data_IF_131761551016
#
_entry.id   IF_131761551016
#
_cell.length_a   1.000
_cell.length_b   1.000
_cell.length_c   1.000
_cell.angle_alpha   90.00
_cell.angle_beta   90.00
_cell.angle_gamma   90.00
#
_symmetry.space_group_name_H-M   'P 1'
#
loop_
_entity.id
_entity.type
_entity.pdbx_description
1 polymer ?
#
# COMPACT_ATOMS: atom_id res chain seq x y z
N UNK A 1 -19.09 -37.54 -15.35
CA UNK A 1 -18.65 -36.14 -15.54
C UNK A 1 -19.60 -34.86 -14.82
N UNK A 2 -18.46 -34.35 -14.65
CA UNK A 2 -19.04 -33.08 -13.64
C UNK A 2 -19.23 -32.20 -14.77
N UNK A 3 -20.84 -31.66 -14.87
CA UNK A 3 -21.72 -30.46 -15.71
C UNK A 3 -21.66 -29.32 -15.32
N UNK A 4 -21.28 -28.78 -13.73
CA UNK A 4 -21.09 -27.76 -12.90
C UNK A 4 -20.36 -26.76 -14.04
N UNK A 5 -20.84 -25.54 -13.90
CA UNK A 5 -20.22 -24.34 -14.48
C UNK A 5 -19.51 -24.10 -13.55
N UNK A 6 -17.54 -24.02 -13.87
CA UNK A 6 -17.11 -23.74 -12.94
C UNK A 6 -16.62 -22.07 -13.41
N UNK A 7 -16.37 -21.37 -12.06
CA UNK A 7 -16.20 -19.99 -12.58
C UNK A 7 -14.37 -20.03 -13.24
N UNK A 8 -14.80 -19.05 -13.91
CA UNK A 8 -13.41 -19.10 -14.94
C UNK A 8 -12.53 -17.76 -15.11
N UNK A 9 -13.23 -16.93 -14.98
CA UNK A 9 -13.26 -15.75 -14.81
C UNK A 9 -13.97 -14.51 -13.71
N UNK A 10 -12.61 -14.04 -12.72
CA UNK A 10 -12.82 -12.60 -11.97
C UNK A 10 -12.34 -11.78 -12.56
N UNK A 11 -12.78 -10.45 -11.93
CA UNK A 11 -12.26 -9.27 -12.28
C UNK A 11 -11.71 -8.58 -10.52
N UNK A 12 -10.73 -8.23 -10.35
CA UNK A 12 -10.49 -7.19 -9.26
C UNK A 12 -10.92 -6.01 -9.27
N UNK A 13 -11.69 -5.99 -8.17
CA UNK A 13 -12.39 -4.30 -8.09
C UNK A 13 -11.37 -3.43 -6.99
N UNK A 14 -11.14 -2.27 -7.51
CA UNK A 14 -10.34 -1.28 -6.15
C UNK A 14 -11.14 -0.07 -5.96
N UNK A 15 -11.82 0.33 -5.16
CA UNK A 15 -12.48 1.62 -5.36
C UNK A 15 -11.46 2.96 -5.14
N UNK A 16 -12.00 4.15 -5.89
CA UNK A 16 -11.18 4.99 -5.97
C UNK A 16 -11.21 5.90 -4.27
N UNK A 17 -10.78 6.25 -4.04
CA UNK A 17 -10.30 7.07 -2.93
C UNK A 17 -9.50 8.80 -3.16
N UNK A 18 -10.17 9.72 -2.29
CA UNK A 18 -10.21 10.89 -2.37
C UNK A 18 -8.78 11.36 -0.98
N UNK A 19 -8.13 11.94 -0.82
CA UNK A 19 -7.13 12.77 0.31
C UNK A 19 -7.67 14.01 -0.02
N UNK A 20 -7.60 14.63 1.12
CA UNK A 20 -7.82 15.95 1.40
C UNK A 20 -6.93 16.50 3.06
N UNK A 21 -6.49 17.63 2.69
CA UNK A 21 -6.44 18.25 4.15
C UNK A 21 -6.76 19.47 3.84
N UNK A 22 -7.22 20.22 5.29
CA UNK A 22 -8.06 21.55 5.63
C UNK A 22 -7.10 22.36 5.87
N UNK A 23 -6.98 23.42 5.19
CA UNK A 23 -5.89 24.57 5.96
C UNK A 23 -6.96 25.46 6.66
N UNK A 24 -7.01 25.88 7.66
CA UNK A 24 -7.55 26.34 8.63
C UNK A 24 -6.94 28.09 9.17
N UNK A 25 -7.20 29.23 9.14
CA UNK A 25 -6.29 30.24 10.20
C UNK A 25 -7.72 30.58 11.10
N UNK A 26 -7.18 30.67 12.74
CA UNK A 26 -8.04 31.31 13.41
C UNK A 26 -8.23 32.51 13.13
N UNK A 27 -9.48 33.47 13.83
CA UNK A 27 -9.60 34.98 13.76
C UNK A 27 -9.10 35.36 14.88
N UNK A 28 -8.16 34.58 15.92
CA UNK A 28 -7.06 34.85 16.65
C UNK A 28 -5.66 35.16 16.44
N UNK A 29 -5.41 34.68 15.26
CA UNK A 29 -4.12 34.13 14.98
C UNK A 29 -4.66 35.56 13.57
N UNK A 30 -5.14 35.81 13.19
CA UNK A 30 -5.60 36.90 12.11
C UNK A 30 -5.30 38.23 12.33
N UNK A 31 -5.79 38.00 13.92
CA UNK A 31 -6.01 39.67 14.88
C UNK A 31 -4.70 39.69 15.10
N UNK A 32 -3.78 39.32 15.39
CA UNK A 32 -1.96 38.57 16.42
C UNK A 32 -0.87 39.48 15.05
N UNK A 33 -1.64 38.85 13.85
CA UNK A 33 -0.94 39.36 12.72
C UNK A 33 -1.68 40.36 11.66
N UNK A 34 -1.95 41.15 12.75
CA UNK A 34 -2.65 42.42 11.59
C UNK A 34 -1.40 43.05 10.65
N UNK A 35 -1.72 43.24 9.53
CA UNK A 35 -1.01 43.75 8.96
C UNK A 35 -0.82 42.84 7.25
N UNK A 36 -1.36 43.79 6.40
CA UNK A 36 -1.37 42.96 4.96
C UNK A 36 -0.20 42.29 4.64
N UNK A 37 1.02 42.16 4.54
CA UNK A 37 2.26 41.40 4.37
C UNK A 37 2.29 40.53 5.41
N UNK A 38 1.91 40.53 6.94
CA UNK A 38 2.31 39.46 7.94
C UNK A 38 0.70 38.24 7.61
N UNK A 39 -0.84 38.94 6.95
CA UNK A 39 -1.39 38.00 6.61
C UNK A 39 -1.00 36.95 5.19
N UNK A 40 -0.45 37.61 4.45
CA UNK A 40 -0.30 36.96 3.39
C UNK A 40 1.43 36.10 3.35
N UNK A 41 1.87 36.35 4.30
CA UNK A 41 3.34 35.17 4.69
C UNK A 41 2.51 34.21 5.58
N UNK A 42 1.60 34.56 6.45
CA UNK A 42 0.72 33.71 7.25
C UNK A 42 0.08 32.53 6.73
N UNK A 43 -0.52 32.87 5.56
CA UNK A 43 -1.29 32.04 4.59
C UNK A 43 0.03 31.54 3.99
N UNK A 44 0.85 31.69 3.49
CA UNK A 44 1.78 31.00 2.62
C UNK A 44 2.13 29.90 3.54
N UNK A 45 2.62 30.26 4.62
CA UNK A 45 3.34 28.63 5.55
C UNK A 45 2.08 28.44 5.86
N UNK A 46 1.42 28.30 5.80
CA UNK A 46 0.04 27.86 6.31
C UNK A 46 -0.18 26.85 5.01
N UNK A 47 -0.23 26.93 3.91
CA UNK A 47 -0.38 26.20 2.37
C UNK A 47 0.40 25.42 2.25
N UNK A 48 2.12 25.79 2.05
CA UNK A 48 3.22 24.93 2.56
C UNK A 48 3.31 23.84 3.45
N UNK A 49 2.43 24.31 4.84
CA UNK A 49 2.40 23.14 5.78
C UNK A 49 1.56 21.94 5.27
N UNK A 50 0.05 22.37 5.20
CA UNK A 50 -0.55 21.40 4.25
C UNK A 50 -0.39 21.05 3.18
N UNK A 51 0.45 21.31 2.14
CA UNK A 51 0.98 20.69 0.88
C UNK A 51 1.50 19.20 1.65
N UNK A 52 2.95 19.45 2.47
CA UNK A 52 3.52 19.07 3.28
C UNK A 52 2.80 17.66 4.18
N UNK A 53 2.30 18.01 4.86
CA UNK A 53 1.16 17.41 5.36
C UNK A 53 0.51 16.33 4.41
N UNK A 54 0.10 16.88 3.37
CA UNK A 54 -0.97 15.82 2.30
C UNK A 54 0.36 15.22 1.84
N UNK A 55 1.67 15.31 1.35
CA UNK A 55 2.68 14.53 1.03
C UNK A 55 3.21 13.32 1.53
N UNK A 56 2.88 13.60 3.13
CA UNK A 56 3.43 12.92 4.31
C UNK A 56 2.46 12.28 4.54
N UNK A 57 0.90 12.40 4.52
CA UNK A 57 -0.05 11.38 4.54
C UNK A 57 -0.38 10.56 3.24
N UNK A 58 0.11 10.87 2.22
CA UNK A 58 -0.01 10.04 1.10
C UNK A 58 1.11 8.77 1.16
N UNK A 59 2.54 9.66 1.29
CA UNK A 59 3.36 8.42 1.24
C UNK A 59 3.04 7.64 2.62
N UNK A 60 2.76 7.86 3.63
CA UNK A 60 2.10 6.59 4.17
C UNK A 60 0.87 6.21 3.68
N UNK A 61 0.04 6.14 3.57
CA UNK A 61 -0.95 5.44 2.82
C UNK A 61 -0.38 4.44 1.40
N UNK A 62 0.56 5.04 0.75
CA UNK A 62 1.09 4.13 -0.20
C UNK A 62 1.77 2.68 0.38
N UNK A 63 2.36 3.24 1.73
CA UNK A 63 3.46 2.21 2.19
C UNK A 63 2.47 1.44 3.29
N UNK A 64 1.02 1.82 3.69
CA UNK A 64 0.16 1.12 4.65
C UNK A 64 -0.58 0.16 3.97
N UNK A 65 -0.84 -0.63 5.33
CA UNK A 65 -1.75 -1.90 5.10
C UNK A 65 -3.06 -1.82 4.30
N UNK A 66 -3.87 -0.84 4.28
CA UNK A 66 -4.97 -0.21 4.38
C UNK A 66 -6.08 -0.47 5.02
N UNK A 67 -5.38 -1.06 6.44
CA UNK A 67 -6.54 -1.67 7.92
C UNK A 67 -7.29 -0.43 8.06
N UNK A 68 -6.21 0.69 8.29
CA UNK A 68 -7.14 1.71 8.68
C UNK A 68 -8.32 2.61 7.84
N UNK A 69 -9.53 3.18 8.77
CA UNK A 69 -10.88 3.58 7.67
C UNK A 69 -10.53 4.79 7.29
N UNK A 70 -11.10 4.42 5.95
CA UNK A 70 -10.78 5.45 4.78
C UNK A 70 -9.71 5.83 4.26
N UNK A 71 -8.32 4.42 4.40
CA UNK A 71 -6.91 4.92 4.03
C UNK A 71 -6.69 4.36 2.89
N UNK A 72 -6.05 4.65 2.29
CA UNK A 72 -5.66 4.26 0.85
C UNK A 72 -4.68 2.46 0.99
N UNK A 73 -5.37 1.59 0.25
CA UNK A 73 -5.25 0.72 0.06
C UNK A 73 -3.21 0.37 -0.51
N UNK A 74 -2.14 0.56 0.43
CA UNK A 74 -0.73 0.65 0.18
C UNK A 74 -0.38 -0.86 -0.46
N UNK A 75 1.28 -0.62 -0.15
CA UNK A 75 2.25 -1.69 -0.80
C UNK A 75 1.88 -2.81 -0.14
N UNK A 76 1.47 -2.69 1.81
CA UNK A 76 1.82 -3.52 2.37
C UNK A 76 0.48 -4.78 2.43
N UNK A 77 -0.88 -3.78 1.89
CA UNK A 77 -2.26 -4.68 1.01
C UNK A 77 -1.45 -5.87 -0.04
N UNK A 78 -0.99 -5.41 -0.40
CA UNK A 78 -0.75 -5.88 -2.07
C UNK A 78 0.16 -7.26 -1.84
N UNK A 79 1.31 -7.17 -1.47
CA UNK A 79 2.65 -7.25 -1.06
C UNK A 79 2.07 -7.77 0.23
N UNK A 80 1.48 -8.90 0.97
CA UNK A 80 1.62 -9.54 2.03
C UNK A 80 2.58 -10.52 3.15
N UNK A 81 2.95 -10.07 3.86
CA UNK A 81 3.98 -10.90 4.57
C UNK A 81 3.23 -12.21 4.65
N UNK A 82 1.91 -12.61 4.65
CA UNK A 82 1.35 -13.98 4.88
C UNK A 82 0.38 -13.88 3.81
N UNK A 83 0.56 -14.57 2.59
CA UNK A 83 -0.05 -14.33 1.64
C UNK A 83 -1.17 -15.13 1.12
N UNK A 84 -1.23 -15.96 2.26
CA UNK A 84 -2.12 -17.17 1.93
C UNK A 84 -3.59 -16.74 2.47
N UNK A 85 -3.67 -15.52 3.44
CA UNK A 85 -5.05 -14.88 4.18
C UNK A 85 -4.96 -13.67 3.55
N UNK A 86 -6.49 -12.90 4.09
CA UNK A 86 -6.69 -11.88 3.17
C UNK A 86 -7.59 -11.73 1.99
N UNK A 87 -8.13 -10.46 1.80
CA UNK A 87 -8.85 -10.19 0.57
C UNK A 87 -8.28 -8.63 -0.32
N UNK A 88 -7.88 -8.55 -1.12
CA UNK A 88 -7.42 -7.71 -2.18
C UNK A 88 -7.85 -7.86 -3.54
N UNK A 89 -8.44 -6.35 -3.51
CA UNK A 89 -9.52 -6.11 -4.93
C UNK A 89 -10.56 -7.13 -4.92
N UNK A 90 -11.65 -7.82 -3.80
CA UNK A 90 -12.99 -8.20 -3.83
C UNK A 90 -12.46 -10.40 -3.75
N UNK A 91 -11.12 -10.05 -4.09
CA UNK A 91 -10.40 -11.65 -4.29
C UNK A 91 -9.94 -12.36 -3.24
N UNK A 92 -10.68 -13.37 -2.72
CA UNK A 92 -9.79 -14.21 -1.00
C UNK A 92 -8.85 -15.06 -1.74
N UNK A 93 -7.29 -14.70 -1.41
CA UNK A 93 -6.23 -15.46 -1.28
C UNK A 93 -6.38 -16.90 -0.64
N UNK A 94 -7.20 -16.94 -0.06
CA UNK A 94 -7.36 -18.09 0.72
C UNK A 94 -7.73 -19.12 -0.29
N UNK A 95 -8.48 -19.08 -0.79
CA UNK A 95 -9.63 -19.54 -2.09
C UNK A 95 -8.84 -19.45 -3.31
N UNK A 96 -7.59 -18.49 -3.84
CA UNK A 96 -7.18 -18.40 -4.91
C UNK A 96 -6.16 -17.73 -4.88
N UNK A 97 -5.39 -19.22 -5.03
CA UNK A 97 -3.45 -19.16 -4.73
C UNK A 97 -2.78 -18.74 -6.25
N UNK A 98 -3.00 -18.32 -7.34
CA UNK A 98 -2.94 -17.62 -7.90
C UNK A 98 -2.84 -16.01 -7.96
N UNK A 99 -3.66 -15.50 -7.12
CA UNK A 99 -3.71 -13.90 -6.56
C UNK A 99 -2.27 -13.88 -5.20
N UNK A 100 -1.67 -14.86 -4.85
CA UNK A 100 -0.76 -14.73 -4.17
C UNK A 100 0.29 -14.24 -4.33
N UNK A 101 0.70 -13.30 -3.42
CA UNK A 101 2.06 -12.80 -3.80
C UNK A 101 3.32 -14.22 -3.38
N UNK A 102 4.69 -13.85 -4.05
CA UNK A 102 5.22 -14.91 -3.20
C UNK A 102 6.10 -14.13 -1.93
N UNK A 103 6.33 -15.13 -1.30
CA UNK A 103 6.85 -14.65 0.01
C UNK A 103 7.56 -15.61 0.31
N UNK A 104 8.60 -15.36 0.87
CA UNK A 104 9.95 -16.02 1.84
C UNK A 104 10.33 -16.03 2.88
N UNK A 105 10.62 -16.90 3.74
CA UNK A 105 10.63 -16.88 5.18
C UNK A 105 12.02 -17.69 5.65
N UNK A 106 13.29 -17.00 6.34
CA UNK A 106 14.25 -18.19 6.66
C UNK A 106 13.55 -19.03 7.43
N UNK A 107 12.61 -19.08 8.09
CA UNK A 107 12.21 -20.18 9.38
C UNK A 107 11.34 -21.59 8.38
N UNK A 108 10.73 -20.61 7.50
CA UNK A 108 10.24 -21.72 6.62
C UNK A 108 10.71 -22.75 5.87
N UNK A 109 12.13 -21.96 5.08
CA UNK A 109 13.13 -22.60 4.47
C UNK A 109 14.21 -23.58 5.27
N UNK A 110 14.08 -23.59 6.55
CA UNK A 110 14.79 -23.82 7.34
C UNK A 110 16.32 -23.52 7.85
N UNK A 111 16.08 -22.32 7.55
CA UNK A 111 17.37 -21.58 7.94
C UNK A 111 16.91 -20.50 9.05
N UNK A 112 17.55 -20.08 9.70
CA UNK A 112 18.11 -19.53 11.07
C UNK A 112 17.67 -17.89 10.82
N UNK A 113 19.03 -17.65 9.77
CA UNK A 113 18.92 -16.36 9.42
C UNK A 113 19.36 -16.06 7.89
N UNK A 114 18.78 -15.05 6.70
CA UNK A 114 19.51 -14.91 5.98
C UNK A 114 21.34 -13.98 6.14
N UNK A 115 21.82 -14.83 5.22
CA UNK A 115 22.85 -14.52 5.00
C UNK A 115 23.81 -13.72 3.38
N UNK A 116 24.70 -13.54 3.83
CA UNK A 116 25.14 -13.12 2.17
C UNK A 116 25.74 -14.14 1.36
N UNK A 117 25.46 -15.80 1.53
CA UNK A 117 25.81 -16.66 1.27
C UNK A 117 25.04 -17.40 0.49
N UNK A 118 23.79 -17.02 1.39
CA UNK A 118 22.37 -17.77 1.66
C UNK A 118 21.49 -16.72 0.63
N UNK A 119 21.44 -15.80 0.22
CA UNK A 119 20.82 -14.39 -0.55
C UNK A 119 20.64 -14.97 -2.08
N UNK A 120 21.55 -15.00 -2.49
CA UNK A 120 21.81 -15.22 -3.87
C UNK A 120 21.22 -16.70 -4.28
N UNK A 121 21.15 -17.49 -3.26
CA UNK A 121 20.17 -19.02 -4.05
C UNK A 121 18.93 -18.87 -3.41
N UNK A 122 18.50 -17.98 -2.57
CA UNK A 122 17.19 -18.07 -2.43
C UNK A 122 16.44 -16.55 -3.15
N UNK A 123 17.46 -15.89 -3.97
CA UNK A 123 16.93 -15.14 -4.78
C UNK A 123 16.66 -15.71 -6.21
N UNK A 124 17.60 -16.66 -6.72
CA UNK A 124 17.77 -17.83 -7.76
C UNK A 124 16.21 -18.57 -6.80
N UNK A 125 15.90 -19.08 -6.17
CA UNK A 125 15.03 -19.85 -5.94
C UNK A 125 13.25 -19.09 -6.17
N UNK A 126 13.51 -17.72 -6.30
CA UNK A 126 11.98 -16.68 -6.34
C UNK A 126 12.16 -16.87 -7.32
N UNK A 127 13.12 -16.49 -8.37
CA UNK A 127 12.91 -15.96 -9.63
C UNK A 127 12.25 -16.84 -10.80
N UNK A 128 12.45 -17.88 -10.39
CA UNK A 128 11.46 -19.00 -11.45
C UNK A 128 9.72 -18.55 -10.85
N UNK A 129 9.55 -18.62 -9.73
CA UNK A 129 8.32 -18.55 -9.56
C UNK A 129 7.36 -16.99 -9.61
N UNK A 130 8.41 -16.11 -9.83
CA UNK A 130 7.99 -14.78 -10.34
C UNK A 130 7.81 -14.55 -11.58
N UNK A 131 8.36 -15.37 -12.44
CA UNK A 131 8.41 -15.41 -13.87
C UNK A 131 6.55 -15.92 -14.17
N UNK A 132 6.15 -15.55 -14.86
CA UNK A 132 4.41 -15.69 -15.11
C UNK A 132 4.42 -15.25 -16.46
N UNK A 133 4.52 -16.77 -17.50
CA UNK A 133 4.53 -15.94 -18.82
C UNK A 133 4.52 -17.19 -20.03
N UNK A 134 4.37 -16.98 -20.87
CA UNK A 134 4.44 -18.27 -21.75
C UNK A 134 5.64 -18.87 -21.90
N UNK A 135 6.95 -18.13 -21.81
CA UNK A 135 8.36 -18.37 -21.38
C UNK A 135 8.85 -19.26 -20.09
N UNK A 136 7.82 -19.80 -19.43
CA UNK A 136 8.20 -20.22 -17.91
C UNK A 136 7.84 -21.54 -18.23
#
# INVERSE_FOLDING_TARGET
MNIAPSQVFSAAEFPIRQAAVAISISGLEELQNSGEEAIIDLLESRVANGEDTFMNGLSQGIYGDGTVANSVGGLQLLVATSPATGVVGGIDRASWTFWRNQSWSAATNGLTVLSSATILSQMDSLWPSLVRGRDA
#
